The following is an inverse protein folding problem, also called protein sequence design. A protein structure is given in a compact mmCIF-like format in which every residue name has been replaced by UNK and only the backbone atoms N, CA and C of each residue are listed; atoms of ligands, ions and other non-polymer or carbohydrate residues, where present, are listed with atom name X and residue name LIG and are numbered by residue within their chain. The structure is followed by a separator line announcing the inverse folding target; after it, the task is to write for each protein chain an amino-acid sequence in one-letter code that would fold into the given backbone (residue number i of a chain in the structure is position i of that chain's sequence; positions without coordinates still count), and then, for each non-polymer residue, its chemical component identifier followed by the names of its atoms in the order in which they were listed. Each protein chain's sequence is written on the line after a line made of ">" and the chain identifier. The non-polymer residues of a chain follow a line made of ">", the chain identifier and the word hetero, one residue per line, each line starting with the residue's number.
data_IF_926756645118
#
_entry.id   IF_926756645118
#
_cell.length_a   1.000
_cell.length_b   1.000
_cell.length_c   1.000
_cell.angle_alpha   90.00
_cell.angle_beta   90.00
_cell.angle_gamma   90.00
#
_symmetry.space_group_name_H-M   'P 1'
#
loop_
_entity.id
_entity.type
_entity.pdbx_description
1 polymer ?
#
# COMPACT_ATOMS: atom_id res chain seq x y z
N UNK A 1 -2.36 40.56 -27.92
CA UNK A 1 -1.07 40.56 -26.85
C UNK A 1 -1.26 41.58 -25.76
N UNK A 2 -2.40 40.94 -24.79
CA UNK A 2 -2.16 41.71 -23.32
C UNK A 2 -2.05 40.03 -22.27
N UNK A 3 -0.87 40.72 -21.73
CA UNK A 3 -0.06 39.66 -21.12
C UNK A 3 -0.65 39.95 -19.44
N UNK A 4 -1.65 39.18 -18.49
CA UNK A 4 -1.76 39.17 -16.79
C UNK A 4 -1.42 38.30 -16.37
N UNK A 5 -0.34 38.43 -16.07
CA UNK A 5 0.47 37.72 -14.90
C UNK A 5 -0.20 38.21 -13.17
N UNK A 6 -1.09 37.67 -12.63
CA UNK A 6 -1.70 37.42 -11.50
C UNK A 6 -0.70 35.89 -10.48
N UNK A 7 0.14 36.41 -9.98
CA UNK A 7 1.05 37.00 -8.72
C UNK A 7 0.20 35.64 -7.68
N UNK A 8 1.45 34.81 -7.16
CA UNK A 8 1.68 34.27 -6.47
C UNK A 8 1.49 34.63 -5.04
N UNK A 9 0.79 34.57 -3.84
CA UNK A 9 0.83 35.00 -2.59
C UNK A 9 2.25 34.44 -2.19
N UNK A 10 2.37 35.07 -0.99
CA UNK A 10 4.43 35.13 -0.44
C UNK A 10 4.73 33.79 0.31
N UNK A 11 5.55 33.09 0.22
CA UNK A 11 6.32 32.36 1.09
C UNK A 11 6.69 32.75 2.69
N UNK A 12 5.60 32.52 3.24
CA UNK A 12 6.16 32.88 4.84
C UNK A 12 6.72 31.56 5.27
N UNK A 13 7.95 32.40 6.12
CA UNK A 13 9.02 31.09 6.41
C UNK A 13 8.51 30.94 7.92
N UNK A 14 8.51 29.33 8.44
CA UNK A 14 8.37 28.73 9.59
C UNK A 14 9.82 28.04 9.83
N UNK A 15 10.64 27.99 10.77
CA UNK A 15 11.79 27.38 10.92
C UNK A 15 11.63 26.52 11.80
N UNK A 16 11.72 25.07 11.79
CA UNK A 16 12.58 24.26 12.52
C UNK A 16 11.36 23.64 14.08
N UNK A 17 11.07 22.53 13.78
CA UNK A 17 11.01 21.25 14.79
C UNK A 17 11.13 20.01 14.28
N UNK A 18 12.18 19.41 14.88
CA UNK A 18 12.45 18.18 14.83
C UNK A 18 11.90 17.37 15.42
N UNK A 19 11.14 16.39 15.64
CA UNK A 19 10.22 15.72 16.58
C UNK A 19 10.20 14.47 15.73
N UNK A 20 11.32 13.32 16.12
CA UNK A 20 10.79 12.21 15.61
C UNK A 20 9.38 11.10 16.79
N UNK A 21 8.47 11.26 16.04
CA UNK A 21 7.04 10.69 16.97
C UNK A 21 6.98 9.38 16.12
N UNK A 22 7.13 7.88 17.08
CA UNK A 22 6.75 6.54 16.55
C UNK A 22 4.95 6.56 15.47
N UNK A 23 4.78 6.50 14.28
CA UNK A 23 3.46 6.28 14.45
C UNK A 23 2.28 5.29 15.06
N UNK A 24 1.69 5.25 15.93
CA UNK A 24 0.75 4.41 16.66
C UNK A 24 -0.47 5.09 15.37
N UNK A 25 -1.05 4.50 14.82
CA UNK A 25 -2.55 4.29 14.53
C UNK A 25 -3.27 3.61 14.94
N UNK A 26 -3.97 3.91 15.62
CA UNK A 26 -5.50 3.19 16.25
C UNK A 26 -6.33 4.13 17.16
N UNK A 27 -7.41 4.39 15.98
CA UNK A 27 -9.06 3.96 16.65
C UNK A 27 -9.88 4.79 15.11
N UNK A 28 -10.60 3.76 15.39
CA UNK A 28 -12.07 3.75 14.30
C UNK A 28 -13.46 2.80 14.47
N UNK A 29 -13.54 2.44 15.80
CA UNK A 29 -14.57 1.50 15.46
C UNK A 29 -15.15 1.56 17.22
N UNK A 30 -16.69 1.96 16.96
CA UNK A 30 -17.80 1.94 17.99
C UNK A 30 -17.16 0.61 18.98
N UNK A 31 -17.32 1.64 20.85
CA UNK A 31 -17.57 0.39 21.81
C UNK A 31 -18.97 0.93 22.84
N UNK A 32 -19.99 0.17 23.26
CA UNK A 32 -21.29 -0.28 24.28
C UNK A 32 -20.43 -0.79 25.15
N UNK A 33 -21.28 -0.71 26.45
CA UNK A 33 -20.66 -1.13 27.42
C UNK A 33 -21.35 -2.15 28.25
N UNK A 34 -20.26 -2.74 29.10
CA UNK A 34 -21.16 -3.62 30.14
C UNK A 34 -19.92 -3.64 31.39
N UNK A 35 -20.70 -3.78 32.47
CA UNK A 35 -20.16 -3.42 33.59
C UNK A 35 -19.12 -4.56 34.59
N UNK A 36 -18.49 -4.01 35.58
CA UNK A 36 -17.65 -4.95 36.97
C UNK A 36 -16.27 -5.36 37.12
N UNK A 37 -15.87 -4.74 38.13
CA UNK A 37 -14.78 -5.14 38.56
C UNK A 37 -13.22 -5.37 38.32
N UNK A 38 -12.18 -5.48 39.36
CA UNK A 38 -11.99 -4.65 40.64
C UNK A 38 -10.43 -5.00 40.89
N UNK A 39 -10.06 -3.60 41.93
CA UNK A 39 -8.79 -3.83 42.76
C UNK A 39 -7.39 -3.79 42.76
N UNK A 40 -6.83 -2.99 42.10
CA UNK A 40 -5.68 -2.50 42.80
C UNK A 40 -4.67 -2.94 43.75
N UNK A 41 -3.27 -2.83 43.87
CA UNK A 41 -2.28 -2.64 44.60
C UNK A 41 -1.32 -3.59 45.23
N UNK A 42 -0.26 -3.23 45.19
CA UNK A 42 1.25 -4.13 46.08
C UNK A 42 2.46 -3.81 45.74
N UNK A 43 3.31 -2.92 46.59
CA UNK A 43 4.81 -2.44 46.24
C UNK A 43 5.37 -2.31 47.17
N UNK A 44 6.32 -3.10 47.85
CA UNK A 44 6.70 -2.48 49.49
C UNK A 44 8.69 -3.06 49.74
N UNK A 45 9.61 -2.34 49.22
CA UNK A 45 11.19 -2.62 50.07
C UNK A 45 11.87 -1.87 50.95
N UNK A 46 12.20 -2.54 51.89
CA UNK A 46 13.72 -2.03 52.08
C UNK A 46 14.09 -3.04 53.07
N UNK A 47 15.50 -3.00 53.69
CA UNK A 47 16.40 -1.39 54.41
C UNK A 47 17.71 -2.81 54.23
N UNK A 48 18.88 -1.84 54.51
CA UNK A 48 20.23 -2.05 55.10
C UNK A 48 20.61 -2.50 56.22
N UNK A 49 22.41 -2.49 56.75
CA UNK A 49 23.16 -1.41 56.89
C UNK A 49 24.16 -2.45 57.44
N UNK A 50 25.52 -1.53 57.22
CA UNK A 50 27.02 -2.33 57.36
C UNK A 50 27.97 -1.47 58.78
N UNK A 51 29.19 -1.65 58.71
CA UNK A 51 30.47 -1.55 57.91
C UNK A 51 31.51 -2.18 58.94
N UNK A 52 32.60 -1.91 58.80
CA UNK A 52 33.99 -1.94 59.04
C UNK A 52 34.92 -1.84 57.95
N UNK A 53 36.47 -1.10 58.26
CA UNK A 53 37.29 -0.16 57.37
C UNK A 53 38.14 -0.42 57.97
N UNK A 54 39.61 -0.60 56.78
CA UNK A 54 40.89 -0.05 57.03
C UNK A 54 41.98 0.10 56.00
N UNK A 55 42.18 0.82 55.36
CA UNK A 55 43.60 1.63 54.93
C UNK A 55 45.06 0.39 54.28
N UNK A 56 45.86 1.46 53.87
CA UNK A 56 45.97 1.49 52.30
C UNK A 56 47.53 1.16 51.30
N UNK A 57 47.51 0.94 50.28
CA UNK A 57 48.59 1.41 49.36
C UNK A 57 49.55 0.35 49.24
N UNK A 58 50.19 0.14 48.01
CA UNK A 58 50.79 0.73 46.93
C UNK A 58 50.22 0.59 45.14
N UNK A 59 50.87 1.18 44.40
CA UNK A 59 50.96 1.15 42.74
C UNK A 59 51.99 0.54 42.44
N UNK A 60 51.29 -0.90 41.75
CA UNK A 60 52.98 -1.22 40.78
C UNK A 60 52.85 -0.58 39.76
N UNK A 61 54.15 -0.44 39.32
CA UNK A 61 54.21 0.36 37.69
C UNK A 61 53.90 -0.57 36.63
N UNK A 62 53.30 -0.15 35.23
CA UNK A 62 53.35 -1.37 34.21
C UNK A 62 54.80 -1.45 33.69
N UNK A 63 55.10 -2.21 33.24
CA UNK A 63 56.39 -2.75 32.39
C UNK A 63 55.60 -3.64 30.85
N UNK A 64 56.47 -3.11 29.98
CA UNK A 64 55.62 -3.81 28.76
C UNK A 64 55.72 -5.22 28.48
N UNK A 65 55.21 -6.41 28.27
CA UNK A 65 55.45 -7.55 27.59
C UNK A 65 54.67 -7.50 26.35
N UNK A 66 55.96 -8.05 25.73
CA UNK A 66 55.38 -8.45 24.25
C UNK A 66 54.97 -9.17 23.80
N UNK A 67 53.80 -9.88 23.21
CA UNK A 67 53.61 -11.41 23.01
C UNK A 67 53.63 -11.47 21.47
N UNK A 68 53.66 -12.94 20.99
CA UNK A 68 54.03 -12.94 20.08
C UNK A 68 53.28 -13.15 18.91
N UNK A 69 53.47 -13.07 18.01
CA UNK A 69 52.01 -12.89 16.64
C UNK A 69 51.62 -14.42 16.48
N UNK A 70 50.44 -14.58 16.54
CA UNK A 70 49.64 -15.89 16.05
C UNK A 70 49.69 -15.77 14.57
N UNK A 71 49.99 -16.73 14.00
CA UNK A 71 50.07 -17.03 12.16
C UNK A 71 48.36 -16.79 11.57
N UNK A 72 48.03 -16.07 10.97
CA UNK A 72 46.93 -15.50 10.31
C UNK A 72 46.34 -16.89 8.93
N UNK A 73 45.85 -17.18 9.17
CA UNK A 73 45.04 -18.49 8.01
C UNK A 73 44.71 -17.70 7.10
N UNK A 74 45.20 -18.61 6.05
CA UNK A 74 45.40 -18.57 4.39
C UNK A 74 44.14 -18.34 4.06
N UNK A 75 43.28 -17.19 3.44
CA UNK A 75 42.63 -17.26 2.49
C UNK A 75 42.09 -17.98 1.65
N UNK A 76 41.34 -19.18 1.79
CA UNK A 76 41.13 -20.03 0.52
C UNK A 76 40.18 -18.75 -0.85
N UNK A 77 40.63 -18.82 -2.07
CA UNK A 77 39.61 -18.33 -2.84
C UNK A 77 38.51 -18.71 -3.06
N UNK A 78 37.41 -18.25 -2.68
CA UNK A 78 36.22 -18.35 -2.82
C UNK A 78 35.69 -17.98 -4.29
N UNK A 79 35.31 -18.57 -5.70
CA UNK A 79 35.20 -17.91 -6.54
C UNK A 79 33.95 -16.47 -6.60
N UNK A 80 34.32 -15.43 -7.26
CA UNK A 80 33.17 -14.72 -6.73
C UNK A 80 31.97 -15.34 -7.91
N UNK A 81 31.00 -14.54 -7.21
CA UNK A 81 29.09 -15.50 -7.62
C UNK A 81 29.47 -14.75 -9.03
N UNK A 82 28.99 -15.39 -9.61
CA UNK A 82 28.49 -15.31 -11.02
C UNK A 82 27.78 -13.83 -10.94
N UNK A 83 27.91 -12.90 -11.96
CA UNK A 83 26.79 -11.45 -11.86
C UNK A 83 26.20 -11.92 -12.46
N UNK A 84 24.82 -12.18 -11.49
CA UNK A 84 23.38 -11.87 -11.43
C UNK A 84 23.14 -10.72 -12.72
N UNK A 85 22.66 -11.10 -13.87
CA UNK A 85 22.14 -10.09 -14.52
C UNK A 85 20.93 -8.96 -14.09
N UNK A 86 21.81 -7.87 -13.20
CA UNK A 86 20.81 -6.76 -12.91
C UNK A 86 19.99 -6.65 -13.99
N UNK A 87 18.54 -6.42 -14.13
CA UNK A 87 17.54 -6.23 -15.28
C UNK A 87 17.70 -4.77 -15.42
N UNK A 88 18.25 -5.35 -16.72
CA UNK A 88 18.67 -4.11 -17.48
C UNK A 88 17.66 -3.11 -17.40
N UNK A 89 17.68 -1.83 -17.15
CA UNK A 89 16.99 -0.67 -16.72
C UNK A 89 16.43 -0.29 -18.20
N UNK A 90 15.16 -0.99 -18.78
CA UNK A 90 14.37 -0.65 -19.49
C UNK A 90 14.13 0.49 -20.40
N UNK A 91 14.55 0.76 -21.60
CA UNK A 91 14.55 2.03 -22.16
C UNK A 91 13.52 2.86 -21.71
N UNK A 92 13.19 3.98 -20.98
CA UNK A 92 12.20 4.18 -20.30
C UNK A 92 11.14 5.10 -21.28
N UNK A 93 10.55 4.31 -21.96
CA UNK A 93 8.82 4.64 -22.12
C UNK A 93 8.30 5.56 -20.42
N UNK A 94 7.19 6.08 -20.80
CA UNK A 94 6.47 6.32 -19.55
C UNK A 94 5.68 5.22 -19.11
N UNK A 95 6.40 4.64 -17.98
CA UNK A 95 4.91 3.21 -17.53
C UNK A 95 3.86 3.65 -17.56
N UNK A 96 3.39 4.95 -17.06
CA UNK A 96 2.20 5.18 -16.60
C UNK A 96 1.21 5.48 -17.84
N UNK A 97 1.86 5.96 -18.96
CA UNK A 97 1.56 5.79 -20.27
C UNK A 97 0.68 4.00 -21.37
N UNK A 98 -0.58 4.08 -20.93
CA UNK A 98 -0.92 3.02 -21.69
C UNK A 98 -2.27 2.54 -22.09
N UNK A 99 -2.35 2.74 -23.81
CA UNK A 99 -3.39 2.59 -24.39
C UNK A 99 -3.57 4.00 -24.79
N UNK A 100 -3.00 4.66 -25.03
CA UNK A 100 -3.04 6.03 -24.74
C UNK A 100 -4.06 7.04 -23.57
N UNK A 101 -3.90 6.16 -22.58
CA UNK A 101 -4.24 6.49 -20.93
C UNK A 101 -2.99 7.32 -20.53
N UNK A 102 -3.36 8.17 -19.77
CA UNK A 102 -1.45 8.54 -18.43
C UNK A 102 -2.07 8.72 -17.56
N UNK A 103 -2.14 7.57 -16.87
CA UNK A 103 -2.52 7.16 -15.33
C UNK A 103 -1.34 7.97 -14.36
N UNK A 104 -0.24 8.73 -14.70
CA UNK A 104 0.32 9.69 -13.69
C UNK A 104 -0.28 11.28 -14.13
N UNK A 105 -1.26 11.42 -14.90
CA UNK A 105 -1.83 12.64 -15.21
C UNK A 105 -2.70 13.27 -14.37
N UNK A 106 -2.19 13.71 -13.27
CA UNK A 106 -3.79 14.45 -11.91
C UNK A 106 -4.47 15.56 -12.56
N UNK A 107 -4.26 15.83 -13.92
CA UNK A 107 -4.86 17.17 -14.03
C UNK A 107 -5.83 17.02 -15.16
N UNK A 108 -5.85 15.53 -15.38
CA UNK A 108 -6.61 15.51 -16.38
C UNK A 108 -7.92 14.23 -15.73
N UNK A 109 -9.42 14.47 -15.19
CA UNK A 109 -10.17 13.23 -14.95
C UNK A 109 -10.38 11.91 -15.82
N UNK A 110 -9.93 11.28 -15.12
CA UNK A 110 -10.73 9.57 -15.70
C UNK A 110 -12.13 9.08 -15.52
N UNK A 111 -12.39 8.46 -16.72
CA UNK A 111 -14.06 7.76 -16.89
C UNK A 111 -13.36 6.21 -16.63
N UNK A 112 -13.82 5.06 -15.97
CA UNK A 112 -13.75 4.25 -15.24
C UNK A 112 -15.11 2.93 -16.25
N UNK A 113 -15.12 2.32 -16.30
CA UNK A 113 -15.92 1.61 -16.79
C UNK A 113 -15.79 -0.22 -17.13
N UNK A 114 -16.07 -1.20 -15.97
CA UNK A 114 -16.02 -2.11 -15.50
C UNK A 114 -17.72 -3.10 -15.63
N UNK A 115 -17.32 -4.29 -15.37
CA UNK A 115 -18.40 -5.01 -15.14
C UNK A 115 -19.34 -5.50 -13.16
N UNK A 116 -20.54 -4.91 -13.56
CA UNK A 116 -21.39 -4.64 -12.24
C UNK A 116 -22.68 -6.02 -12.07
N UNK A 117 -22.51 -6.73 -13.33
CA UNK A 117 -23.22 -7.87 -13.53
C UNK A 117 -22.89 -9.16 -14.34
N UNK A 118 -23.21 -10.28 -13.94
CA UNK A 118 -22.65 -11.54 -15.30
C UNK A 118 -23.30 -11.62 -15.99
N UNK A 119 -24.37 -10.29 -16.37
CA UNK A 119 -25.54 -10.86 -17.38
C UNK A 119 -25.24 -9.65 -18.13
N UNK A 120 -24.16 -9.25 -18.04
CA UNK A 120 -24.06 -8.12 -18.99
C UNK A 120 -23.79 -6.72 -18.73
N UNK A 121 -24.06 -6.31 -17.43
CA UNK A 121 -24.39 -4.98 -16.95
C UNK A 121 -23.08 -4.41 -16.77
N UNK A 122 -22.66 -2.57 -16.98
CA UNK A 122 -21.93 -2.44 -16.77
C UNK A 122 -21.75 -1.25 -16.13
N UNK A 123 -21.20 -1.11 -15.29
CA UNK A 123 -20.94 0.44 -13.99
C UNK A 123 -19.76 1.09 -14.56
N UNK A 124 -20.27 2.50 -14.79
CA UNK A 124 -19.30 3.21 -14.84
C UNK A 124 -19.50 4.74 -13.84
N UNK A 125 -18.18 5.26 -13.41
CA UNK A 125 -17.67 5.76 -12.52
C UNK A 125 -16.97 7.14 -13.79
N UNK A 126 -17.78 8.15 -13.49
CA UNK A 126 -17.24 9.23 -14.20
C UNK A 126 -16.60 10.56 -13.65
N UNK A 127 -15.20 11.51 -14.03
CA UNK A 127 -14.68 12.26 -13.35
C UNK A 127 -14.14 12.08 -12.27
N UNK A 128 -13.28 10.86 -12.26
CA UNK A 128 -12.35 10.40 -11.46
C UNK A 128 -10.94 11.12 -11.07
N UNK A 129 -11.08 11.78 -10.19
CA UNK A 129 -9.50 12.60 -9.95
C UNK A 129 -8.26 11.57 -9.73
N UNK A 130 -7.24 11.34 -10.51
CA UNK A 130 -5.83 10.64 -9.53
C UNK A 130 -4.69 11.22 -9.55
N UNK A 131 -4.86 10.67 -7.85
CA UNK A 131 -4.40 11.44 -6.90
C UNK A 131 -2.59 10.24 -7.13
N UNK A 132 -1.68 11.31 -7.58
CA UNK A 132 -0.63 10.66 -7.61
C UNK A 132 -0.19 10.48 -6.72
N UNK A 133 1.17 9.09 -6.25
CA UNK A 133 1.84 9.41 -5.31
C UNK A 133 2.93 10.19 -5.77
N UNK A 134 3.03 11.33 -5.03
CA UNK A 134 3.98 12.47 -5.15
C UNK A 134 4.83 12.06 -3.73
N UNK A 135 6.39 12.53 -3.90
CA UNK A 135 7.43 12.33 -2.61
C UNK A 135 7.07 13.17 -1.48
N UNK A 136 6.13 14.05 -1.42
CA UNK A 136 5.87 15.01 0.05
C UNK A 136 4.78 14.06 1.07
N UNK A 137 3.83 13.35 0.37
CA UNK A 137 3.00 12.45 0.90
C UNK A 137 1.33 13.53 0.47
N UNK A 138 1.31 13.71 0.26
CA UNK A 138 -0.05 14.55 0.03
C UNK A 138 -0.80 14.09 -0.16
N UNK A 139 -1.12 13.52 -1.25
CA UNK A 139 -2.20 12.54 -1.82
C UNK A 139 -2.21 11.46 -1.14
N UNK A 140 -1.24 10.99 -0.30
CA UNK A 140 -1.81 9.95 0.47
C UNK A 140 -2.34 10.90 1.62
N UNK A 141 -1.85 11.87 2.16
CA UNK A 141 -3.29 12.73 3.37
C UNK A 141 -4.44 13.05 2.43
N UNK A 142 -4.53 13.23 1.63
CA UNK A 142 -6.00 13.86 0.85
C UNK A 142 -6.79 11.62 1.36
N UNK A 143 -5.88 10.93 0.71
CA UNK A 143 -6.45 9.31 0.42
C UNK A 143 -7.21 8.93 1.50
N UNK A 144 -6.09 9.10 2.50
CA UNK A 144 -6.63 8.48 3.99
C UNK A 144 -7.79 9.67 4.81
N UNK A 145 -7.97 10.91 4.44
CA UNK A 145 -8.87 11.53 4.34
C UNK A 145 -10.84 11.60 4.18
N UNK A 146 -10.98 10.52 4.28
CA UNK A 146 -12.29 9.97 3.67
C UNK A 146 -13.33 11.27 3.61
N UNK A 147 -13.26 12.22 4.60
CA UNK A 147 -13.97 13.19 5.15
C UNK A 147 -14.21 13.79 3.58
N UNK A 148 -13.22 14.05 3.12
CA UNK A 148 -12.37 15.06 1.83
C UNK A 148 -13.30 14.84 0.46
N UNK A 149 -13.87 13.24 0.58
CA UNK A 149 -14.90 12.88 -0.60
C UNK A 149 -16.05 13.67 -0.78
N UNK A 150 -16.58 14.38 -0.93
CA UNK A 150 -17.54 15.64 -0.79
C UNK A 150 -17.90 14.93 -2.08
N UNK A 151 -18.62 13.88 -2.30
CA UNK A 151 -19.19 13.25 -3.76
C UNK A 151 -18.05 13.46 -5.16
N UNK A 152 -16.94 13.75 -5.19
CA UNK A 152 -15.78 13.47 -6.12
C UNK A 152 -15.45 12.26 -5.83
N UNK A 153 -14.97 12.00 -7.06
CA UNK A 153 -14.76 10.50 -7.25
C UNK A 153 -12.78 10.84 -7.35
N UNK A 154 -12.39 9.69 -6.13
CA UNK A 154 -10.63 9.71 -6.23
C UNK A 154 -10.29 8.13 -6.66
N UNK A 155 -9.01 8.06 -7.07
CA UNK A 155 -8.40 6.81 -7.49
C UNK A 155 -7.07 7.51 -6.98
N UNK A 156 -6.29 6.63 -5.48
CA UNK A 156 -4.86 7.08 -5.61
C UNK A 156 -3.74 5.83 -6.34
N UNK A 157 -2.82 6.67 -7.49
CA UNK A 157 -2.06 6.12 -8.05
C UNK A 157 -0.44 6.18 -8.04
N UNK A 158 -0.26 4.77 -7.53
CA UNK A 158 1.40 4.63 -7.56
C UNK A 158 2.51 3.56 -7.83
N UNK A 159 3.71 3.39 -7.73
CA UNK A 159 4.30 2.58 -8.61
C UNK A 159 4.45 1.41 -8.08
N UNK A 160 3.90 0.24 -8.31
CA UNK A 160 4.39 -1.19 -7.83
C UNK A 160 5.71 -1.09 -8.36
N UNK A 161 7.11 -0.73 -7.30
CA UNK A 161 8.94 -0.79 -7.96
C UNK A 161 9.06 -1.94 -8.34
N UNK A 162 8.48 -3.26 -8.33
CA UNK A 162 9.21 -4.43 -8.66
C UNK A 162 8.43 -4.85 -9.89
N UNK A 163 7.72 -4.27 -10.83
CA UNK A 163 6.96 -4.44 -12.31
C UNK A 163 6.80 -3.08 -12.94
N UNK A 164 7.57 -2.18 -12.43
CA UNK A 164 7.31 -0.83 -12.64
C UNK A 164 6.35 -0.43 -13.15
N UNK A 165 4.88 -0.92 -12.90
CA UNK A 165 3.55 -0.19 -13.43
C UNK A 165 2.83 0.47 -12.41
N UNK A 166 1.94 0.85 -12.86
CA UNK A 166 1.40 1.62 -11.88
C UNK A 166 -0.42 0.87 -11.38
N UNK A 167 -0.05 0.92 -10.35
CA UNK A 167 -1.12 0.19 -9.49
C UNK A 167 -2.45 1.72 -9.04
N UNK A 168 -3.54 1.22 -9.43
CA UNK A 168 -4.39 1.99 -9.05
C UNK A 168 -5.54 1.56 -7.99
N UNK A 169 -5.34 2.23 -6.54
CA UNK A 169 -5.84 2.19 -5.42
C UNK A 169 -7.24 2.70 -5.56
N UNK A 170 -8.68 1.73 -6.06
CA UNK A 170 -9.86 2.01 -5.96
C UNK A 170 -10.38 1.92 -4.70
N UNK A 171 -11.15 2.95 -3.85
CA UNK A 171 -12.30 2.38 -2.74
C UNK A 171 -13.68 1.98 -3.25
N UNK A 172 -13.83 0.80 -2.46
CA UNK A 172 -15.68 0.66 -2.26
C UNK A 172 -15.90 0.78 -0.73
N UNK A 173 -17.07 -0.04 -0.34
CA UNK A 173 -18.10 0.45 0.60
C UNK A 173 -19.06 1.63 0.19
N UNK A 174 -19.38 2.07 1.01
CA UNK A 174 -20.46 3.24 1.30
C UNK A 174 -20.15 4.38 1.74
N UNK A 175 -19.93 5.75 1.67
CA UNK A 175 -19.83 6.79 1.83
C UNK A 175 -21.17 7.93 2.05
N UNK A 176 -21.41 8.33 3.42
CA UNK A 176 -23.07 9.21 3.35
C UNK A 176 -24.17 8.46 2.05
N UNK A 177 -24.18 7.28 2.30
CA UNK A 177 -24.76 6.43 1.72
C UNK A 177 -24.56 6.14 0.16
N UNK A 178 -23.94 6.60 -0.55
CA UNK A 178 -23.24 6.71 -2.20
C UNK A 178 -22.49 5.47 -2.08
N UNK A 179 -22.31 4.99 -2.97
CA UNK A 179 -21.66 3.51 -3.36
C UNK A 179 -20.25 4.25 -3.78
N UNK A 180 -19.02 3.84 -2.66
CA UNK A 180 -17.33 4.08 -4.07
C UNK A 180 -17.08 3.60 -5.01
N UNK A 181 -16.24 4.14 -5.38
CA UNK A 181 -15.79 3.75 -7.02
C UNK A 181 -15.95 2.05 -7.56
N UNK A 182 -15.44 1.50 -6.61
CA UNK A 182 -15.12 -0.06 -6.66
C UNK A 182 -16.23 -1.05 -5.82
N UNK A 183 -17.18 -0.70 -5.63
CA UNK A 183 -17.96 -0.91 -4.31
C UNK A 183 -19.43 -2.11 -5.30
N UNK A 184 -19.78 -1.69 -6.90
CA UNK A 184 -20.71 -2.27 -7.55
C UNK A 184 -19.25 -3.81 -8.31
N UNK A 185 -18.36 -3.74 -8.39
CA UNK A 185 -17.60 -4.41 -8.87
C UNK A 185 -16.68 -5.56 -7.47
N UNK A 186 -16.81 -5.15 -6.32
CA UNK A 186 -16.63 -5.82 -5.32
C UNK A 186 -17.62 -6.78 -4.44
N UNK A 187 -19.12 -6.06 -4.72
CA UNK A 187 -20.32 -6.93 -4.79
C UNK A 187 -20.52 -7.74 -5.49
N UNK A 188 -20.18 -7.74 -7.00
CA UNK A 188 -20.03 -8.84 -7.72
C UNK A 188 -18.79 -10.06 -7.20
N UNK A 189 -17.53 -9.44 -6.94
CA UNK A 189 -16.83 -10.61 -6.68
C UNK A 189 -17.23 -11.47 -5.24
N UNK A 190 -17.46 -10.47 -4.04
CA UNK A 190 -17.33 -10.40 -2.61
C UNK A 190 -18.71 -10.83 -1.94
N UNK A 191 -19.95 -10.39 -2.50
CA UNK A 191 -21.30 -10.67 -2.17
C UNK A 191 -21.57 -9.46 -1.12
N UNK A 192 -22.76 -9.32 -0.19
CA UNK A 192 -23.10 -8.01 0.57
C UNK A 192 -21.92 -7.99 1.48
N UNK A 193 -21.82 -7.15 2.28
CA UNK A 193 -20.86 -6.64 3.79
C UNK A 193 -21.19 -8.07 4.41
N UNK A 194 -22.68 -7.77 4.87
CA UNK A 194 -23.61 -8.41 6.06
C UNK A 194 -23.56 -10.07 5.33
N UNK A 195 -23.07 -10.56 4.65
CA UNK A 195 -23.66 -12.06 4.25
C UNK A 195 -22.66 -11.86 3.01
N UNK A 196 -21.25 -12.21 2.97
CA UNK A 196 -20.02 -12.51 2.12
C UNK A 196 -19.66 -13.62 1.55
N UNK A 197 -19.73 -13.75 0.48
CA UNK A 197 -19.66 -15.28 -0.29
C UNK A 197 -17.91 -16.03 0.43
N UNK A 198 -17.95 -17.54 0.62
CA UNK A 198 -17.20 -17.95 0.78
C UNK A 198 -15.66 -17.85 -0.37
N UNK A 199 -14.53 -18.19 0.71
CA UNK A 199 -13.48 -18.04 -0.30
C UNK A 199 -12.83 -18.99 -1.19
N UNK A 200 -13.29 -19.55 -0.97
CA UNK A 200 -13.48 -21.07 -2.38
C UNK A 200 -14.64 -20.22 -3.42
N UNK A 201 -15.70 -19.88 -3.35
CA UNK A 201 -16.83 -18.66 -4.25
C UNK A 201 -16.00 -17.34 -4.69
N UNK A 202 -15.39 -16.46 -3.87
CA UNK A 202 -14.57 -15.60 -4.22
C UNK A 202 -13.41 -15.88 -5.35
N UNK A 203 -13.12 -17.05 -4.66
CA UNK A 203 -12.08 -17.58 -5.91
C UNK A 203 -12.17 -18.01 -7.43
N UNK A 204 -13.39 -18.73 -7.15
CA UNK A 204 -14.20 -19.15 -8.47
C UNK A 204 -14.60 -17.66 -9.27
N UNK A 205 -15.47 -16.47 -8.45
CA UNK A 205 -15.39 -15.59 -9.31
C UNK A 205 -14.37 -14.54 -9.96
N UNK A 206 -13.09 -14.62 -9.33
CA UNK A 206 -12.13 -14.00 -9.59
C UNK A 206 -11.63 -14.40 -10.74
N UNK A 207 -11.64 -16.18 -11.30
CA UNK A 207 -11.45 -16.76 -12.11
C UNK A 207 -12.10 -16.40 -12.73
N UNK A 208 -13.80 -16.31 -12.82
CA UNK A 208 -14.71 -15.99 -13.80
C UNK A 208 -14.19 -14.17 -14.43
N UNK A 209 -13.67 -13.45 -13.50
CA UNK A 209 -13.32 -11.56 -13.74
C UNK A 209 -12.67 -12.25 -14.95
N UNK A 210 -11.47 -13.38 -15.45
CA UNK A 210 -10.58 -13.20 -16.26
C UNK A 210 -11.07 -13.39 -17.77
N UNK A 211 -10.50 -12.35 -18.03
CA UNK A 211 -11.01 -12.08 -19.77
C UNK A 211 -12.44 -10.76 -19.95
N UNK A 212 -13.07 -10.39 -18.94
CA UNK A 212 -13.91 -9.29 -18.51
C UNK A 212 -13.47 -8.13 -18.86
N UNK A 213 -13.74 -7.25 -19.76
CA UNK A 213 -13.30 -5.93 -20.18
C UNK A 213 -13.54 -4.75 -19.19
N UNK A 214 -12.25 -3.88 -18.93
CA UNK A 214 -12.29 -2.67 -18.16
C UNK A 214 -12.40 -1.60 -19.40
N UNK A 215 -12.68 -0.29 -19.63
CA UNK A 215 -13.10 0.55 -20.40
C UNK A 215 -12.74 1.90 -19.77
N UNK A 216 -11.46 2.61 -19.87
CA UNK A 216 -10.95 3.60 -19.38
C UNK A 216 -10.71 4.82 -20.68
N UNK A 217 -11.08 5.97 -20.16
CA UNK A 217 -11.33 7.05 -20.72
C UNK A 217 -10.60 8.30 -20.02
N UNK A 218 -9.85 8.99 -21.08
CA UNK A 218 -9.27 10.24 -20.23
C UNK A 218 -8.19 11.46 -21.41
N UNK A 219 -8.35 12.41 -22.01
CA UNK A 219 -8.67 12.95 -21.98
C UNK A 219 -9.13 12.89 -23.88
N UNK A 220 -10.23 12.28 -24.07
CA UNK A 220 -10.69 11.75 -25.16
C UNK A 220 -10.03 10.78 -26.00
N UNK A 221 -9.21 10.17 -25.29
CA UNK A 221 -8.48 8.75 -25.36
C UNK A 221 -9.22 7.75 -25.02
N UNK A 222 -9.84 6.61 -25.47
CA UNK A 222 -10.51 5.21 -25.31
C UNK A 222 -9.39 4.39 -25.14
N UNK A 223 -9.19 3.39 -24.57
CA UNK A 223 -8.86 1.96 -24.05
C UNK A 223 -9.33 0.89 -23.45
N UNK A 224 -9.50 -0.19 -24.28
CA UNK A 224 -10.15 -1.38 -23.13
C UNK A 224 -9.06 -2.02 -23.16
N UNK A 225 -9.70 -3.02 -21.80
CA UNK A 225 -8.47 -3.43 -20.97
C UNK A 225 -8.68 -4.98 -20.23
N UNK A 226 -8.44 -5.98 -20.70
CA UNK A 226 -8.98 -7.60 -20.14
C UNK A 226 -8.37 -7.72 -18.38
N UNK A 227 -9.13 -8.17 -17.69
CA UNK A 227 -8.62 -8.51 -16.72
C UNK A 227 -7.65 -9.83 -16.80
N UNK A 228 -6.18 -10.32 -16.90
CA UNK A 228 -5.50 -11.61 -16.90
C UNK A 228 -5.46 -12.05 -15.69
N UNK A 229 -5.75 -11.39 -14.57
CA UNK A 229 -5.41 -12.41 -13.44
C UNK A 229 -6.24 -11.58 -12.09
N UNK A 230 -6.24 -12.23 -10.63
CA UNK A 230 -7.40 -11.49 -9.69
C UNK A 230 -6.81 -12.94 -9.00
N UNK A 231 -6.35 -12.03 -7.54
CA UNK A 231 -6.62 -12.34 -6.13
C UNK A 231 -6.60 -11.88 -4.86
N UNK A 232 -7.59 -12.64 -4.26
CA UNK A 232 -7.68 -11.89 -2.84
C UNK A 232 -6.57 -12.26 -1.83
N UNK A 233 -6.10 -11.03 -1.54
CA UNK A 233 -5.53 -11.12 -0.23
C UNK A 233 -5.92 -10.99 0.96
N UNK A 234 -5.83 -12.36 1.45
CA UNK A 234 -6.05 -12.37 3.05
C UNK A 234 -5.35 -12.15 4.06
N UNK A 235 -6.36 -11.41 5.08
CA UNK A 235 -5.55 -10.53 6.29
C UNK A 235 -3.98 -11.14 6.52
N UNK A 236 -3.23 -12.09 6.34
CA UNK A 236 -1.83 -12.27 6.78
C UNK A 236 -1.21 -11.13 6.00
N UNK A 237 -1.33 -11.89 4.62
CA UNK A 237 -1.15 -11.07 2.45
C UNK A 237 -0.50 -9.77 2.69
N UNK A 238 -1.86 -9.18 3.47
CA UNK A 238 -2.35 -7.64 3.41
C UNK A 238 -1.16 -7.21 4.01
N UNK A 239 -1.10 -7.73 5.81
CA UNK A 239 0.24 -6.92 6.29
C UNK A 239 1.48 -7.12 5.51
N UNK A 240 1.43 -8.24 5.16
CA UNK A 240 3.27 -8.48 4.92
C UNK A 240 3.13 -7.72 3.29
N UNK A 241 2.53 -7.19 2.48
CA UNK A 241 2.72 -6.01 1.43
C UNK A 241 2.51 -4.21 2.11
N UNK A 242 1.65 -3.71 3.11
CA UNK A 242 1.80 -2.74 3.72
C UNK A 242 3.01 -1.69 3.87
N UNK A 243 4.27 -2.94 3.91
CA UNK A 243 5.38 -1.95 4.21
C UNK A 243 6.04 -2.16 3.33
N UNK A 244 5.67 -3.00 1.98
CA UNK A 244 6.33 -3.23 0.75
C UNK A 244 5.24 -3.24 -0.52
N UNK A 245 4.52 -1.59 -0.69
CA UNK A 245 3.43 -1.39 -1.45
C UNK A 245 3.62 -1.76 -2.68
N UNK A 246 5.21 -1.85 -2.97
CA UNK A 246 5.42 -2.07 -4.00
C UNK A 246 6.00 -3.58 -5.17
N UNK A 247 5.77 -3.90 -4.68
CA UNK A 247 5.43 -5.41 -4.57
C UNK A 247 4.40 -6.19 -5.07
N UNK A 248 3.31 -5.71 -5.37
CA UNK A 248 2.07 -5.90 -5.42
C UNK A 248 2.26 -7.06 -6.64
N UNK A 249 3.06 -6.64 -7.58
CA UNK A 249 2.76 -7.56 -9.11
C UNK A 249 3.26 -8.87 -8.65
N UNK A 250 3.91 -9.15 -7.40
CA UNK A 250 4.37 -10.60 -7.32
C UNK A 250 3.45 -11.33 -6.66
N UNK A 251 2.47 -11.12 -6.40
CA UNK A 251 0.93 -11.41 -6.03
C UNK A 251 -0.03 -12.68 -7.01
N UNK A 252 0.60 -12.13 -8.23
CA UNK A 252 -0.58 -12.45 -9.64
C UNK A 252 0.40 -13.46 -10.81
N UNK A 253 0.04 -14.27 -11.63
CA UNK A 253 0.94 -14.91 -12.48
C UNK A 253 1.31 -13.83 -13.05
N UNK A 254 2.76 -14.39 -13.68
CA UNK A 254 3.90 -13.28 -14.80
C UNK A 254 3.37 -12.76 -15.76
N UNK A 255 3.04 -11.59 -15.59
CA UNK A 255 2.23 -10.97 -16.87
C UNK A 255 3.10 -10.91 -18.11
N UNK A 256 2.58 -11.82 -19.25
CA UNK A 256 3.41 -11.96 -20.09
C UNK A 256 3.70 -10.45 -21.53
N UNK A 257 3.20 -9.28 -20.74
CA UNK A 257 3.39 -8.02 -21.67
C UNK A 257 3.65 -6.78 -20.58
N UNK A 258 4.27 -6.68 -19.64
CA UNK A 258 4.19 -5.99 -18.90
C UNK A 258 3.53 -4.32 -19.10
N UNK A 259 4.92 -3.67 -20.31
CA UNK A 259 4.47 -2.81 -20.87
C UNK A 259 2.86 -2.42 -21.47
N UNK A 260 1.89 -3.26 -21.15
CA UNK A 260 0.86 -2.78 -21.73
C UNK A 260 0.05 -3.26 -20.59
N UNK A 261 0.20 -3.28 -19.05
CA UNK A 261 -0.49 -3.76 -18.15
C UNK A 261 -0.31 -2.91 -16.93
N UNK A 262 -1.29 -2.51 -16.14
CA UNK A 262 -1.60 -2.05 -14.63
C UNK A 262 -2.24 -3.01 -13.95
N UNK A 263 -1.90 -2.92 -12.41
CA UNK A 263 -2.68 -3.33 -11.41
C UNK A 263 -3.82 -2.32 -10.91
N UNK A 264 -5.03 -3.00 -10.55
CA UNK A 264 -6.05 -2.44 -9.71
C UNK A 264 -6.32 -3.09 -8.12
N UNK A 265 -5.95 -2.21 -7.29
CA UNK A 265 -5.85 -3.18 -5.79
C UNK A 265 -7.55 -2.53 -5.41
N UNK A 266 -8.22 -3.23 -4.65
CA UNK A 266 -9.85 -2.59 -3.85
C UNK A 266 -9.35 -3.13 -2.41
N UNK A 267 -10.62 -2.76 -1.84
CA UNK A 267 -10.66 -3.24 -0.24
C UNK A 267 -11.07 -4.50 -0.39
N UNK A 268 -11.61 -5.44 0.67
CA UNK A 268 -12.21 -6.47 0.07
C UNK A 268 -12.85 -6.51 1.82
N UNK A 269 -13.92 -7.08 1.62
CA UNK A 269 -15.06 -7.73 2.74
C UNK A 269 -14.23 -8.66 3.33
N UNK A 270 -14.03 -8.19 5.09
CA UNK A 270 -13.71 -9.46 5.63
C UNK A 270 -14.56 -10.86 6.18
N UNK A 271 -13.92 -11.74 5.93
CA UNK A 271 -14.62 -13.04 5.80
C UNK A 271 -15.12 -13.43 7.47
N UNK A 272 -15.85 -14.25 7.94
CA UNK A 272 -16.15 -15.16 9.10
C UNK A 272 -15.25 -15.58 9.96
N UNK A 273 -14.12 -16.04 9.31
CA UNK A 273 -12.82 -16.65 9.95
C UNK A 273 -11.74 -16.00 10.35
N UNK A 274 -11.37 -15.07 9.32
CA UNK A 274 -10.52 -13.69 9.90
C UNK A 274 -11.01 -12.96 11.18
N UNK A 275 -9.83 -12.14 11.60
CA UNK A 275 -9.76 -11.44 12.97
C UNK A 275 -11.00 -10.26 13.48
N UNK A 276 -11.06 -10.03 13.85
CA UNK A 276 -12.40 -8.99 14.83
C UNK A 276 -11.96 -7.72 14.09
N UNK A 277 -10.51 -7.39 14.74
CA UNK A 277 -10.01 -6.26 14.61
C UNK A 277 -10.35 -4.82 13.34
N UNK A 278 -9.72 -4.21 13.05
CA UNK A 278 -10.27 -3.40 11.84
C UNK A 278 -8.71 -3.75 11.05
N UNK A 279 -9.32 -4.75 9.68
CA UNK A 279 -8.84 -5.32 8.91
C UNK A 279 -8.83 -5.00 7.06
N UNK A 280 -7.92 -4.46 6.74
CA UNK A 280 -7.86 -4.63 5.49
C UNK A 280 -7.91 -5.63 4.74
N UNK A 281 -8.43 -6.56 4.17
CA UNK A 281 -8.40 -7.29 3.13
C UNK A 281 -8.45 -6.55 1.96
N UNK A 282 -7.61 -7.20 1.09
CA UNK A 282 -7.58 -6.61 -0.85
C UNK A 282 -8.13 -7.77 -1.49
N UNK A 283 -8.43 -7.40 -2.63
CA UNK A 283 -8.54 -7.56 -4.01
C UNK A 283 -7.25 -6.81 -5.05
N UNK A 284 -6.54 -7.62 -5.60
CA UNK A 284 -5.86 -7.40 -7.11
C UNK A 284 -6.13 -7.93 -8.05
N UNK A 285 -6.61 -7.00 -8.70
CA UNK A 285 -6.48 -7.30 -10.44
C UNK A 285 -5.38 -7.36 -11.34
N UNK A 286 -4.85 -8.03 -12.14
CA UNK A 286 -3.88 -7.51 -13.16
C UNK A 286 -5.06 -7.69 -14.70
N UNK A 287 -4.56 -5.85 -14.86
CA UNK A 287 -5.70 -5.71 -16.43
C UNK A 287 -4.22 -5.69 -17.80
N UNK A 288 -4.88 -6.24 -18.76
CA UNK A 288 -3.99 -5.87 -19.89
C UNK A 288 -4.46 -4.84 -21.12
N UNK A 289 -3.89 -4.49 -22.03
CA UNK A 289 -4.20 -3.65 -22.79
C UNK A 289 -4.44 -4.58 -23.95
N UNK A 290 -5.94 -4.20 -24.91
CA UNK A 290 -6.61 -5.50 -25.69
C UNK A 290 -6.40 -4.13 -26.54
N UNK A 291 -5.79 -5.27 -27.98
CA UNK A 291 -5.59 -4.82 -29.11
C UNK A 291 -6.32 -5.34 -30.87
#
# INVERSE_FOLDING_TARGET
>A
MISSRRQRPPRHRVLALLIAVGVAVGLGGCVSPSEGAGVSAGAVIPTALPPLASSPTPRPTLRPTFTPATPRPSATHTPAPMPTAEPSPATVGDPFTIGGIRLANGDAPLTLTYPSSWDGDRHTVAHIDLLVSDPEGESLALFDAIGTWLGEHKIFVYPDTTSGRPVLSIHDGTYSGVPLEAEPLRLLIEGSFHNPYPADKIEERLIRLRGERFTLEQDGNVAEFEVVDGVRMDAATTVAFRDRPGDISTLVEPLERPEDTFLVLICSTRQPDEPQEIFPARIVLALSLVR
#
